data_IF_184183371140
#
_entry.id   IF_184183371140
#
_cell.length_a   1.000
_cell.length_b   1.000
_cell.length_c   1.000
_cell.angle_alpha   90.00
_cell.angle_beta   90.00
_cell.angle_gamma   90.00
#
_symmetry.space_group_name_H-M   'P 1'
#
loop_
_entity.id
_entity.type
_entity.pdbx_description
1 polymer ?
#
# COMPACT_ATOMS: atom_id res chain seq x y z
N UNK A 1 -17.27 -20.60 15.29
CA UNK A 1 -16.90 -19.17 14.81
C UNK A 1 -15.10 -19.16 13.80
N UNK A 2 -15.56 -20.22 12.76
CA UNK A 2 -13.89 -19.99 12.07
C UNK A 2 -14.41 -18.61 11.34
N UNK A 3 -12.77 -18.13 11.33
CA UNK A 3 -12.74 -16.40 10.87
C UNK A 3 -12.49 -17.08 9.58
N UNK A 4 -12.92 -16.33 8.59
CA UNK A 4 -12.98 -16.82 6.81
C UNK A 4 -11.42 -17.47 6.80
N UNK A 5 -10.85 -18.28 6.36
CA UNK A 5 -9.64 -18.50 6.06
C UNK A 5 -9.43 -18.13 4.90
N UNK A 6 -8.64 -16.66 4.51
CA UNK A 6 -8.13 -16.12 3.94
C UNK A 6 -7.35 -16.53 2.85
N UNK A 7 -7.36 -17.40 1.77
CA UNK A 7 -6.45 -18.35 1.06
C UNK A 7 -4.70 -17.33 1.13
N UNK A 8 -3.64 -18.07 1.00
CA UNK A 8 -2.69 -17.13 1.66
C UNK A 8 -2.78 -16.20 2.16
N UNK A 9 -2.92 -15.62 3.42
CA UNK A 9 -2.73 -14.71 4.77
C UNK A 9 -2.43 -16.26 5.85
N UNK A 10 -1.23 -15.62 6.61
CA UNK A 10 -1.12 -16.23 7.75
C UNK A 10 -1.13 -15.41 8.89
N UNK A 11 -1.56 -15.96 9.91
CA UNK A 11 -2.34 -15.41 11.18
C UNK A 11 -1.68 -15.02 12.05
N UNK A 12 -1.09 -13.93 12.32
CA UNK A 12 0.19 -13.29 13.38
C UNK A 12 -0.80 -12.26 14.38
N UNK A 13 -0.34 -13.23 16.04
CA UNK A 13 -1.07 -11.89 16.85
C UNK A 13 -2.18 -11.30 17.04
N UNK A 14 -3.38 -12.16 16.91
CA UNK A 14 -4.62 -11.41 16.48
C UNK A 14 -4.44 -10.67 14.95
N UNK A 15 -3.96 -10.10 14.16
CA UNK A 15 -3.97 -10.25 13.02
C UNK A 15 -3.08 -10.87 11.61
N UNK A 16 -3.58 -10.77 10.09
CA UNK A 16 -3.16 -11.66 9.51
C UNK A 16 -2.08 -10.99 8.29
N UNK A 17 -1.14 -11.25 8.08
CA UNK A 17 0.17 -11.03 7.39
C UNK A 17 -0.68 -11.81 5.52
N UNK A 18 -0.87 -10.94 4.65
CA UNK A 18 -1.23 -11.63 3.61
C UNK A 18 -0.33 -11.12 2.78
N UNK A 19 0.83 -12.60 2.54
CA UNK A 19 2.18 -12.24 0.73
C UNK A 19 0.86 -12.14 -0.12
N UNK A 20 1.06 -11.29 -0.77
CA UNK A 20 0.82 -10.97 -2.47
C UNK A 20 1.63 -12.09 -3.26
N UNK A 21 0.50 -13.49 -3.58
CA UNK A 21 1.84 -14.27 -4.50
C UNK A 21 2.07 -13.00 -5.86
N UNK A 22 3.28 -13.33 -6.34
CA UNK A 22 3.94 -12.29 -7.15
C UNK A 22 3.21 -12.87 -8.21
N UNK A 23 1.92 -12.71 -8.86
CA UNK A 23 0.71 -12.79 -9.83
C UNK A 23 1.14 -11.54 -11.17
N UNK A 24 2.56 -11.14 -11.06
CA UNK A 24 3.20 -9.51 -11.75
C UNK A 24 2.71 -8.44 -11.45
N UNK A 25 2.54 -7.73 -11.81
CA UNK A 25 1.98 -6.08 -11.48
C UNK A 25 0.59 -5.76 -11.28
N UNK A 26 -0.08 -5.30 -10.15
CA UNK A 26 -0.93 -5.05 -10.25
C UNK A 26 -1.29 -3.54 -9.66
N UNK A 27 -2.57 -2.91 -10.06
CA UNK A 27 -3.06 -1.41 -9.16
C UNK A 27 -3.88 -1.88 -8.53
N UNK A 28 -4.71 -3.03 -7.97
CA UNK A 28 -5.59 -3.21 -7.26
C UNK A 28 -5.22 -4.37 -6.69
N UNK A 29 -5.31 -4.56 -5.00
CA UNK A 29 -5.50 -5.89 -4.34
C UNK A 29 -6.76 -6.33 -3.44
N UNK A 30 -7.04 -7.49 -2.90
CA UNK A 30 -8.47 -7.23 -2.27
C UNK A 30 -7.45 -8.09 -0.71
N UNK A 31 -7.25 -7.11 0.53
CA UNK A 31 -6.78 -6.98 1.56
C UNK A 31 -7.82 -7.62 2.39
N UNK A 32 -7.96 -8.42 3.18
CA UNK A 32 -9.06 -8.83 4.26
C UNK A 32 -8.38 -8.25 5.58
N UNK A 33 -9.97 -8.38 6.19
CA UNK A 33 -10.07 -7.34 7.42
C UNK A 33 -9.27 -7.84 8.24
N UNK A 34 -8.78 -6.95 8.77
CA UNK A 34 -7.65 -6.87 10.02
C UNK A 34 -6.19 -7.49 9.24
N UNK A 35 -6.06 -7.49 8.44
CA UNK A 35 -5.23 -7.76 7.63
C UNK A 35 -3.79 -6.72 7.86
N UNK A 36 -2.71 -7.19 7.18
CA UNK A 36 -1.40 -6.11 6.76
C UNK A 36 -0.79 -6.88 5.21
N UNK A 37 -0.71 -5.81 4.36
CA UNK A 37 0.49 -6.20 3.50
C UNK A 37 1.44 -5.09 3.15
N UNK A 38 2.20 -5.66 2.09
CA UNK A 38 3.84 -4.82 1.84
C UNK A 38 3.71 -5.03 0.36
N UNK A 39 3.18 -3.57 -0.52
CA UNK A 39 3.44 -3.14 -1.25
C UNK A 39 4.64 -2.83 -1.82
N UNK A 40 5.38 -3.01 -3.04
CA UNK A 40 6.14 -2.35 -3.71
C UNK A 40 6.00 -1.79 -4.90
N UNK A 41 6.64 -0.64 -5.04
CA UNK A 41 6.11 0.11 -6.26
C UNK A 41 7.33 0.72 -6.87
N UNK A 42 7.48 -0.08 -8.26
CA UNK A 42 9.01 0.29 -8.99
C UNK A 42 9.26 2.04 -9.50
N UNK A 43 9.07 2.53 -8.51
CA UNK A 43 9.24 3.83 -9.10
C UNK A 43 10.87 4.24 -9.53
N UNK A 44 11.28 3.55 -10.61
CA UNK A 44 12.57 3.43 -10.91
C UNK A 44 13.05 4.43 -11.99
N UNK A 45 11.78 5.07 -12.67
CA UNK A 45 12.05 6.02 -13.88
C UNK A 45 11.84 7.16 -13.42
N UNK A 46 12.67 7.87 -13.50
CA UNK A 46 13.17 9.13 -12.49
C UNK A 46 12.57 10.82 -13.08
N UNK A 47 11.47 10.19 -14.32
CA UNK A 47 10.32 11.08 -14.71
C UNK A 47 9.38 11.02 -14.40
N UNK A 48 8.75 9.38 -13.39
CA UNK A 48 8.00 9.28 -12.43
C UNK A 48 7.95 10.39 -11.24
N UNK A 49 7.36 11.33 -11.55
CA UNK A 49 7.50 12.30 -10.01
C UNK A 49 6.04 13.00 -9.66
N UNK A 50 5.47 13.44 -9.05
CA UNK A 50 4.53 14.08 -8.06
C UNK A 50 3.44 13.06 -7.83
N UNK A 51 2.15 14.14 -7.23
CA UNK A 51 1.15 13.40 -6.25
C UNK A 51 0.93 11.95 -6.84
N UNK A 52 1.09 10.85 -6.66
CA UNK A 52 -0.09 9.53 -6.90
C UNK A 52 -1.51 9.91 -5.67
N UNK A 53 -2.26 9.21 -6.11
CA UNK A 53 -3.23 8.70 -5.06
C UNK A 53 -3.53 7.26 -4.73
N UNK A 54 -3.62 6.86 -3.66
CA UNK A 54 -3.57 5.44 -3.12
C UNK A 54 -4.87 5.24 -2.30
N UNK A 55 -5.78 4.45 -2.09
CA UNK A 55 -7.32 4.70 -1.84
C UNK A 55 -8.25 3.31 -2.05
N UNK A 56 -8.62 3.00 -0.81
CA UNK A 56 -9.88 1.75 -1.13
C UNK A 56 -10.84 1.96 -1.85
N UNK A 57 -10.77 1.01 -3.64
CA UNK A 57 -11.79 1.23 -4.40
C UNK A 57 -13.19 1.22 -3.86
N UNK A 58 -13.42 1.00 -2.57
CA UNK A 58 -15.06 1.13 -1.76
C UNK A 58 -15.78 2.57 -1.72
N UNK A 59 -16.10 2.84 -2.36
CA UNK A 59 -16.35 4.45 -2.42
C UNK A 59 -16.85 5.00 -0.85
N UNK A 60 -17.79 4.38 -0.04
CA UNK A 60 -17.99 4.86 1.21
C UNK A 60 -16.82 4.75 2.07
N UNK A 61 -15.85 3.62 1.76
CA UNK A 61 -14.45 4.15 2.50
C UNK A 61 -13.27 5.15 1.68
N UNK A 62 -13.11 5.11 0.75
CA UNK A 62 -12.71 6.46 -0.05
C UNK A 62 -13.37 7.50 0.86
N UNK A 63 -14.44 8.18 0.61
CA UNK A 63 -15.20 9.28 1.41
C UNK A 63 -14.95 9.18 2.99
N UNK A 64 -14.53 8.05 3.80
CA UNK A 64 -14.60 8.07 5.21
C UNK A 64 -12.83 7.91 5.70
N UNK A 65 -12.12 8.88 4.52
CA UNK A 65 -10.69 9.05 4.87
C UNK A 65 -9.71 7.96 4.48
N UNK A 66 -10.39 6.67 3.53
CA UNK A 66 -8.97 5.81 2.95
C UNK A 66 -8.99 6.34 1.33
N UNK A 67 -9.02 7.65 1.08
CA UNK A 67 -7.89 8.23 0.24
C UNK A 67 -6.82 9.16 0.62
N UNK A 68 -5.85 8.98 0.25
CA UNK A 68 -4.64 9.31 0.54
C UNK A 68 -3.26 9.34 -0.79
N UNK A 69 -2.82 10.64 -0.38
CA UNK A 69 -1.84 10.85 -2.07
C UNK A 69 -0.08 10.78 -1.00
N UNK A 70 0.37 9.85 -2.01
CA UNK A 70 2.09 9.79 -2.09
C UNK A 70 2.80 10.54 -2.94
N UNK A 71 3.74 11.70 -2.64
CA UNK A 71 4.78 12.41 -3.25
C UNK A 71 5.75 11.94 -3.81
N UNK A 72 6.25 11.09 -4.86
CA UNK A 72 6.88 10.89 -5.36
C UNK A 72 8.09 11.72 -6.04
N UNK A 73 9.61 12.17 -5.59
CA UNK A 73 10.17 13.19 -5.90
C UNK A 73 11.50 12.29 -6.92
N UNK A 74 11.92 13.16 -7.80
CA UNK A 74 13.55 12.58 -7.85
C UNK A 74 14.28 13.21 -7.09
N UNK A 75 14.99 12.57 -6.11
CA UNK A 75 15.97 12.92 -5.46
C UNK A 75 17.62 13.39 -5.82
N UNK A 76 17.45 13.33 -7.14
CA UNK A 76 19.02 14.26 -7.73
C UNK A 76 18.25 15.76 -8.67
N UNK A 77 17.07 16.03 -8.36
CA UNK A 77 16.50 17.17 -8.80
C UNK A 77 15.56 17.78 -7.50
N UNK A 78 15.38 17.41 -6.16
CA UNK A 78 14.86 18.11 -5.03
C UNK A 78 16.49 18.77 -4.79
N UNK A 79 16.94 19.82 -4.51
CA UNK A 79 17.67 20.49 -3.69
C UNK A 79 17.55 20.30 -2.58
N UNK A 80 18.73 19.19 -1.95
CA UNK A 80 19.26 19.15 -0.86
C UNK A 80 18.54 18.80 0.24
N UNK A 81 17.56 18.36 0.37
CA UNK A 81 16.51 17.63 1.36
C UNK A 81 16.32 16.44 1.37
N UNK A 82 16.98 15.97 2.73
CA UNK A 82 17.43 14.60 2.92
C UNK A 82 15.95 14.15 3.31
N UNK A 83 16.05 12.70 1.84
CA UNK A 83 14.71 12.28 1.77
C UNK A 83 14.76 10.75 2.45
N UNK A 84 13.94 11.20 3.60
CA UNK A 84 13.93 9.78 4.86
C UNK A 84 12.51 8.77 3.67
N UNK A 85 13.37 7.76 3.58
CA UNK A 85 12.43 6.95 3.10
C UNK A 85 11.61 6.22 3.63
N UNK A 86 9.89 7.00 3.55
CA UNK A 86 9.01 6.66 4.01
C UNK A 86 8.04 5.03 4.42
N UNK A 87 8.82 4.24 4.61
CA UNK A 87 8.44 2.67 4.43
C UNK A 87 6.87 2.96 4.87
N UNK A 88 6.22 3.18 3.61
CA UNK A 88 4.69 3.24 3.99
C UNK A 88 3.76 1.62 4.45
N UNK A 89 4.04 1.97 5.43
CA UNK A 89 2.46 0.49 5.73
C UNK A 89 1.34 1.13 5.57
N UNK A 90 0.43 0.56 4.84
CA UNK A 90 -0.82 1.18 4.56
C UNK A 90 -1.55 -0.28 5.13
N UNK A 91 -1.54 0.49 6.88
CA UNK A 91 -2.67 0.01 7.38
C UNK A 91 -4.36 0.41 7.02
N UNK A 92 -4.73 -0.34 6.26
CA UNK A 92 -6.34 -0.24 6.41
C UNK A 92 -7.14 -0.61 7.66
N UNK A 93 -8.00 0.42 8.30
CA UNK A 93 -8.45 0.11 9.13
C UNK A 93 -10.14 -0.09 8.87
#
# INVERSE_FOLDING_TARGET
>A
SELPTYEGCEAKDGSYICPLLPQGYRDVINLPPNSTTTVRIPFVNPFITGPFVYHCHILNHEDKGMMNNLKVVNTKGYGGEEVVPQKAQIQLR
#
